data_IF_422995181646
#
_entry.id   IF_422995181646
#
_cell.length_a   1.000
_cell.length_b   1.000
_cell.length_c   1.000
_cell.angle_alpha   90.00
_cell.angle_beta   90.00
_cell.angle_gamma   90.00
#
_symmetry.space_group_name_H-M   'P 1'
#
loop_
_entity.id
_entity.type
_entity.pdbx_description
1 polymer ?
#
# COMPACT_ATOMS: atom_id res chain seq x y z
N UNK A 1 65.16 22.27 44.85
CA UNK A 1 64.24 20.97 45.33
C UNK A 1 63.51 20.46 44.53
N UNK A 2 63.59 19.44 43.73
CA UNK A 2 64.44 18.78 43.81
C UNK A 2 63.21 17.30 44.09
N UNK A 3 62.73 16.52 43.04
CA UNK A 3 62.01 15.79 43.20
C UNK A 3 61.46 14.76 42.04
N UNK A 4 62.77 13.76 41.15
CA UNK A 4 62.60 13.34 39.84
C UNK A 4 61.61 12.05 40.66
N UNK A 5 60.29 11.62 39.89
CA UNK A 5 59.18 10.79 40.02
C UNK A 5 59.58 9.57 38.38
N UNK A 6 60.45 8.12 38.97
CA UNK A 6 60.24 7.50 37.98
C UNK A 6 59.27 7.12 37.02
N UNK A 7 58.79 6.94 36.03
CA UNK A 7 58.18 6.35 35.07
C UNK A 7 58.64 4.72 35.05
N UNK A 8 57.95 3.50 35.49
CA UNK A 8 57.62 2.01 35.27
C UNK A 8 56.77 1.85 34.18
N UNK A 9 57.65 1.60 33.04
CA UNK A 9 56.96 1.17 31.79
C UNK A 9 57.07 -0.38 31.71
N UNK A 10 55.51 -0.77 32.20
CA UNK A 10 55.26 -2.28 31.73
C UNK A 10 55.20 -2.20 30.41
N UNK A 11 55.46 -3.17 29.71
CA UNK A 11 55.37 -3.29 28.32
C UNK A 11 54.84 -4.68 29.06
N UNK A 12 53.41 -4.92 28.48
CA UNK A 12 52.69 -6.12 28.41
C UNK A 12 52.03 -6.99 27.27
N UNK A 13 53.27 -7.70 26.36
CA UNK A 13 52.80 -8.06 25.05
C UNK A 13 52.43 -9.12 24.94
N UNK A 14 50.77 -9.06 25.12
CA UNK A 14 49.98 -10.31 24.79
C UNK A 14 49.46 -10.66 23.49
N UNK A 15 50.60 -11.39 22.27
CA UNK A 15 49.78 -11.50 21.61
C UNK A 15 48.96 -12.60 21.76
N UNK A 16 47.26 -12.26 20.68
CA UNK A 16 46.52 -12.60 20.79
C UNK A 16 46.06 -12.85 19.35
N UNK A 17 46.39 -13.85 18.35
CA UNK A 17 46.46 -13.95 16.78
C UNK A 17 45.05 -14.60 16.69
N UNK A 18 44.04 -14.27 17.06
CA UNK A 18 42.62 -14.31 16.50
C UNK A 18 42.69 -14.30 15.36
N UNK A 19 42.42 -15.60 14.68
CA UNK A 19 42.23 -15.89 13.18
C UNK A 19 40.59 -15.31 12.83
N UNK A 20 40.13 -14.42 12.59
CA UNK A 20 39.01 -13.96 12.24
C UNK A 20 38.97 -14.93 11.35
N UNK A 21 38.38 -16.30 11.50
CA UNK A 21 37.45 -17.62 10.43
C UNK A 21 36.05 -16.58 9.63
N UNK A 22 36.74 -16.22 8.55
CA UNK A 22 35.68 -15.34 7.57
C UNK A 22 34.66 -16.61 7.70
N UNK A 23 33.27 -16.72 7.35
CA UNK A 23 32.47 -17.13 7.28
C UNK A 23 32.61 -17.76 5.85
N UNK A 24 32.58 -19.34 5.39
CA UNK A 24 32.29 -19.58 4.22
C UNK A 24 31.34 -19.15 3.52
N UNK A 25 32.04 -17.81 2.71
CA UNK A 25 31.57 -17.36 1.29
C UNK A 25 30.34 -18.56 0.35
N UNK A 26 29.17 -18.88 0.69
CA UNK A 26 28.54 -20.45 0.01
C UNK A 26 27.93 -20.22 0.91
N UNK A 27 26.25 -19.91 1.67
CA UNK A 27 25.61 -20.21 1.98
C UNK A 27 25.01 -20.30 0.59
N UNK A 28 24.75 -21.45 -0.07
CA UNK A 28 24.26 -21.82 -0.90
C UNK A 28 22.44 -21.62 -0.83
N UNK A 29 22.39 -20.30 -1.54
CA UNK A 29 20.80 -20.31 -1.68
C UNK A 29 19.71 -21.41 -1.58
N UNK A 30 18.62 -21.45 -1.09
CA UNK A 30 17.65 -22.35 -1.19
C UNK A 30 17.72 -23.26 -1.99
N UNK A 31 17.68 -24.41 -2.17
CA UNK A 31 17.72 -25.29 -3.36
C UNK A 31 16.50 -24.87 -4.31
N UNK A 32 16.77 -24.40 -5.69
CA UNK A 32 15.91 -24.12 -6.48
C UNK A 32 14.56 -25.26 -6.74
N UNK A 33 13.56 -25.21 -6.16
CA UNK A 33 12.77 -26.29 -6.48
C UNK A 33 12.84 -26.87 -7.91
N UNK A 34 12.66 -27.73 -8.15
CA UNK A 34 12.53 -28.92 -9.50
C UNK A 34 11.31 -28.23 -10.12
N UNK A 35 12.05 -27.87 -11.38
CA UNK A 35 10.75 -27.43 -12.42
C UNK A 35 9.47 -27.08 -12.05
N UNK A 36 8.74 -26.32 -11.77
CA UNK A 36 7.29 -26.35 -11.57
C UNK A 36 6.40 -26.43 -12.90
N UNK A 37 5.66 -27.29 -13.18
CA UNK A 37 5.09 -27.48 -14.22
C UNK A 37 3.43 -26.67 -14.32
N UNK A 38 3.83 -25.97 -15.44
CA UNK A 38 2.66 -25.60 -16.16
C UNK A 38 2.31 -23.67 -15.33
N UNK A 39 3.61 -23.12 -15.06
CA UNK A 39 3.43 -21.30 -15.05
C UNK A 39 3.41 -21.30 -17.06
N UNK A 40 2.14 -20.58 -17.65
CA UNK A 40 2.16 -20.68 -18.67
C UNK A 40 3.90 -19.41 -19.25
N UNK A 41 4.25 -19.43 -20.56
CA UNK A 41 5.19 -18.37 -20.59
C UNK A 41 6.38 -18.81 -20.30
N UNK A 42 7.17 -19.28 -21.09
CA UNK A 42 8.36 -19.49 -20.47
C UNK A 42 8.70 -19.47 -19.49
N UNK A 43 8.78 -21.36 -18.63
CA UNK A 43 8.84 -21.30 -17.46
C UNK A 43 9.88 -20.37 -16.98
N UNK A 44 9.43 -19.69 -15.78
CA UNK A 44 10.35 -18.61 -15.01
C UNK A 44 10.59 -17.29 -15.48
N UNK A 45 9.49 -16.35 -16.18
CA UNK A 45 9.81 -15.27 -16.75
C UNK A 45 8.09 -15.09 -16.72
N UNK A 46 7.63 -15.11 -15.15
CA UNK A 46 5.78 -14.51 -14.99
C UNK A 46 5.61 -12.79 -15.28
N UNK A 47 4.60 -13.02 -16.04
CA UNK A 47 4.36 -11.39 -15.72
C UNK A 47 3.16 -11.17 -14.63
N UNK A 48 3.52 -10.14 -13.99
CA UNK A 48 3.09 -9.20 -12.88
C UNK A 48 2.49 -7.95 -13.27
N UNK A 49 1.16 -7.80 -13.20
CA UNK A 49 0.42 -6.89 -13.09
C UNK A 49 0.22 -5.87 -11.91
N UNK A 50 -0.71 -4.92 -12.43
CA UNK A 50 -0.86 -3.87 -11.13
C UNK A 50 0.08 -2.84 -10.46
N UNK A 51 0.86 -2.65 -11.06
CA UNK A 51 2.05 -1.48 -10.32
C UNK A 51 1.91 -0.29 -11.10
N UNK A 52 2.98 0.30 -10.68
CA UNK A 52 3.47 1.72 -11.34
C UNK A 52 4.31 2.10 -11.18
N UNK A 53 5.03 2.48 -11.94
CA UNK A 53 6.40 2.89 -11.58
C UNK A 53 7.07 4.10 -10.48
N UNK A 54 5.96 4.94 -10.39
CA UNK A 54 6.14 6.05 -9.49
C UNK A 54 5.46 5.87 -7.83
N UNK A 55 5.01 5.03 -7.89
CA UNK A 55 3.90 5.20 -6.47
C UNK A 55 4.27 3.37 -5.63
N UNK A 56 3.65 3.50 -4.66
CA UNK A 56 3.77 2.32 -3.67
C UNK A 56 3.72 0.87 -4.09
N UNK A 57 2.31 0.67 -5.38
CA UNK A 57 2.65 -0.58 -6.32
C UNK A 57 3.83 -0.89 -6.76
N UNK A 58 4.55 -0.23 -7.36
CA UNK A 58 6.10 -0.29 -7.69
C UNK A 58 6.75 -0.82 -6.98
N UNK A 59 6.86 -0.87 -5.94
CA UNK A 59 7.87 -1.16 -4.99
C UNK A 59 7.03 -2.52 -4.57
N UNK A 60 5.78 -2.69 -4.29
CA UNK A 60 5.44 -3.72 -3.98
C UNK A 60 5.91 -4.94 -5.36
N UNK A 61 5.47 -4.11 -6.55
CA UNK A 61 6.31 -5.19 -7.72
C UNK A 61 8.07 -5.56 -7.66
N UNK A 62 8.23 -4.33 -7.48
CA UNK A 62 10.11 -4.60 -7.41
C UNK A 62 10.50 -5.49 -6.11
N UNK A 63 9.73 -5.43 -4.96
CA UNK A 63 9.97 -6.38 -3.84
C UNK A 63 9.66 -7.89 -4.26
N UNK A 64 8.50 -8.20 -5.31
CA UNK A 64 8.72 -9.39 -5.64
C UNK A 64 9.11 -10.09 -6.44
N UNK A 65 9.63 -9.19 -7.11
CA UNK A 65 10.34 -9.21 -8.32
C UNK A 65 11.80 -9.71 -7.82
N UNK A 66 12.33 -9.16 -6.81
CA UNK A 66 13.51 -9.13 -6.11
C UNK A 66 13.47 -10.78 -4.98
N UNK A 67 12.30 -10.79 -4.56
CA UNK A 67 11.80 -12.12 -3.63
C UNK A 67 12.11 -13.58 -4.45
N UNK A 68 11.62 -13.41 -5.39
CA UNK A 68 11.45 -14.36 -6.28
C UNK A 68 12.70 -14.69 -7.35
N UNK A 69 13.37 -13.65 -7.31
CA UNK A 69 14.55 -13.88 -7.81
C UNK A 69 15.72 -14.86 -7.73
N UNK A 70 15.95 -15.41 -6.46
CA UNK A 70 16.70 -16.22 -5.96
C UNK A 70 15.97 -17.47 -5.99
N UNK A 71 14.59 -17.57 -6.18
CA UNK A 71 14.33 -19.14 -6.76
C UNK A 71 14.15 -19.18 -8.22
N UNK A 72 14.99 -18.17 -9.13
CA UNK A 72 15.39 -18.59 -10.51
C UNK A 72 14.37 -17.98 -11.42
N UNK A 73 13.13 -16.84 -10.78
CA UNK A 73 12.82 -16.27 -11.39
C UNK A 73 12.40 -14.85 -11.94
N UNK A 74 12.82 -14.82 -13.58
CA UNK A 74 12.85 -13.43 -13.55
C UNK A 74 11.53 -12.69 -14.11
N UNK A 75 10.61 -11.99 -12.70
CA UNK A 75 9.42 -11.86 -12.89
C UNK A 75 9.66 -10.26 -13.46
N UNK A 76 8.67 -10.25 -15.05
CA UNK A 76 8.87 -9.38 -15.42
C UNK A 76 6.97 -8.77 -15.55
N UNK A 77 7.47 -7.22 -14.85
CA UNK A 77 6.61 -6.13 -14.36
C UNK A 77 5.80 -4.95 -15.23
N UNK A 78 4.79 -5.63 -15.32
CA UNK A 78 3.53 -4.46 -16.27
C UNK A 78 3.60 -3.33 -15.47
N UNK A 79 4.61 -2.49 -15.64
CA UNK A 79 4.13 -0.74 -14.79
C UNK A 79 2.87 0.24 -15.07
N UNK A 80 2.07 -0.64 -16.32
CA UNK A 80 1.13 0.57 -16.27
C UNK A 80 -0.72 -0.68 -16.38
N UNK A 81 -0.34 -1.99 -15.89
CA UNK A 81 -1.46 -2.59 -15.36
C UNK A 81 -2.00 -2.55 -13.93
N UNK A 82 -2.05 -1.37 -13.93
CA UNK A 82 -2.89 -0.92 -12.45
C UNK A 82 -3.89 -0.44 -12.12
N UNK A 83 -4.37 -0.23 -10.73
CA UNK A 83 -5.96 0.38 -10.34
C UNK A 83 -6.79 -0.68 -10.70
N UNK A 84 -8.12 0.08 -11.33
CA UNK A 84 -9.24 -0.90 -11.13
C UNK A 84 -9.09 -1.62 -12.47
N UNK A 85 -8.31 -1.76 -13.02
CA UNK A 85 -8.14 -2.31 -14.28
C UNK A 85 -7.25 -3.82 -13.97
N UNK A 86 -6.16 -3.39 -13.03
CA UNK A 86 -5.41 -4.36 -12.90
C UNK A 86 -6.46 -6.10 -12.59
N UNK A 87 -7.47 -6.15 -11.76
CA UNK A 87 -8.25 -7.25 -11.75
C UNK A 87 -8.80 -7.87 -13.10
N UNK A 88 -9.16 -6.96 -14.06
CA UNK A 88 -9.84 -7.11 -15.28
C UNK A 88 -8.50 -8.09 -15.96
N UNK A 89 -7.01 -7.63 -16.39
CA UNK A 89 -6.49 -8.30 -17.01
C UNK A 89 -5.91 -9.57 -16.32
N UNK A 90 -5.50 -9.67 -15.39
CA UNK A 90 -5.21 -10.98 -14.61
C UNK A 90 -6.15 -11.76 -14.35
N UNK A 91 -7.47 -10.93 -14.25
CA UNK A 91 -8.76 -12.54 -14.20
C UNK A 91 -9.28 -13.07 -15.25
N UNK A 92 -9.17 -11.95 -16.40
CA UNK A 92 -9.30 -12.05 -17.85
C UNK A 92 -7.65 -12.66 -18.30
N UNK A 93 -6.83 -13.01 -18.00
CA UNK A 93 -5.18 -13.36 -18.68
C UNK A 93 -4.88 -12.38 -19.75
N UNK A 94 -5.57 -11.52 -19.53
CA UNK A 94 -4.97 -10.29 -20.91
C UNK A 94 -3.44 -10.25 -21.01
N UNK A 95 -3.20 -9.73 -22.23
CA UNK A 95 -2.31 -9.28 -22.61
C UNK A 95 -1.87 -7.56 -21.72
N UNK A 96 -0.54 -7.60 -21.74
CA UNK A 96 -0.45 -6.03 -21.34
C UNK A 96 -1.14 -5.07 -22.08
N UNK A 97 -1.88 -3.82 -21.86
CA UNK A 97 -2.46 -2.74 -22.83
C UNK A 97 -1.69 -1.99 -23.11
N UNK A 98 -1.66 -1.77 -24.39
CA UNK A 98 -0.52 -0.46 -24.78
C UNK A 98 -0.04 0.43 -23.79
N UNK A 99 0.94 1.16 -23.47
CA UNK A 99 1.46 2.25 -22.67
C UNK A 99 0.44 3.69 -23.35
N UNK A 100 0.07 4.01 -22.42
CA UNK A 100 -0.59 5.49 -22.65
C UNK A 100 -0.03 6.32 -21.55
N UNK A 101 0.51 7.41 -21.86
CA UNK A 101 1.20 8.68 -21.39
C UNK A 101 0.36 9.34 -20.38
N UNK A 102 -1.21 9.00 -20.25
CA UNK A 102 -2.44 9.79 -19.64
C UNK A 102 -2.71 9.08 -18.87
N UNK A 103 -2.34 7.96 -18.65
CA UNK A 103 -2.58 6.82 -17.17
C UNK A 103 -1.97 6.81 -16.24
N UNK A 104 -2.96 7.35 -15.40
CA UNK A 104 -2.42 7.94 -13.93
C UNK A 104 -2.01 8.94 -13.52
N UNK A 105 -2.44 10.22 -14.83
CA UNK A 105 -2.24 11.68 -14.55
C UNK A 105 -0.96 12.34 -14.13
N UNK A 106 0.14 11.70 -14.54
CA UNK A 106 1.98 12.17 -14.48
C UNK A 106 2.14 11.45 -15.54
N UNK A 107 2.67 12.88 -15.82
CA UNK A 107 3.06 12.31 -17.39
C UNK A 107 4.60 11.81 -17.18
N UNK A 108 4.76 10.43 -17.29
CA UNK A 108 6.00 9.97 -17.00
C UNK A 108 6.98 9.78 -18.44
N UNK A 109 8.25 10.62 -18.29
CA UNK A 109 9.11 10.44 -19.43
C UNK A 109 9.71 8.76 -20.01
N UNK A 110 9.22 8.71 -21.15
CA UNK A 110 9.26 7.40 -21.94
C UNK A 110 10.36 6.39 -21.71
N UNK A 111 11.84 7.20 -21.79
CA UNK A 111 13.15 6.98 -21.03
C UNK A 111 12.67 6.09 -19.37
N UNK A 112 11.80 6.47 -18.79
CA UNK A 112 11.64 5.65 -17.26
C UNK A 112 10.58 4.83 -17.71
N UNK A 113 10.18 4.37 -18.76
CA UNK A 113 9.31 2.84 -19.44
C UNK A 113 10.26 1.73 -19.63
N UNK A 114 9.89 0.44 -19.24
CA UNK A 114 10.73 -0.36 -19.28
C UNK A 114 9.58 -0.68 -20.78
N UNK A 115 10.26 -1.70 -21.55
CA UNK A 115 9.54 -2.08 -22.76
C UNK A 115 8.44 -3.16 -21.92
N UNK A 116 7.46 -2.55 -22.83
CA UNK A 116 6.26 -3.81 -22.03
C UNK A 116 6.46 -4.98 -22.01
N UNK A 117 6.03 -5.85 -21.24
CA UNK A 117 6.52 -7.33 -21.10
C UNK A 117 5.95 -8.44 -22.24
N UNK A 118 6.64 -9.03 -22.27
CA UNK A 118 5.91 -10.06 -23.58
C UNK A 118 5.63 -11.31 -22.73
N UNK A 119 3.98 -11.62 -22.87
CA UNK A 119 3.34 -12.27 -22.11
C UNK A 119 1.75 -12.36 -21.44
N UNK A 120 1.06 -12.90 -21.20
CA UNK A 120 -0.21 -12.73 -20.57
C UNK A 120 -0.47 -12.21 -19.22
N UNK A 121 -0.35 -11.41 -18.86
CA UNK A 121 -0.59 -11.05 -16.86
C UNK A 121 -1.15 -12.16 -16.63
N UNK A 122 -0.23 -12.79 -15.36
CA UNK A 122 -0.36 -14.42 -14.64
C UNK A 122 -1.36 -13.94 -13.17
N UNK A 123 -0.16 -12.89 -12.61
CA UNK A 123 -0.60 -12.87 -10.68
C UNK A 123 -0.18 -10.75 -11.31
N UNK A 124 -0.96 -10.42 -9.77
CA UNK A 124 -0.60 -9.00 -9.85
C UNK A 124 -1.23 -8.94 -8.53
N UNK A 125 -0.47 -7.18 -8.77
CA UNK A 125 -1.01 -6.27 -7.35
C UNK A 125 -2.43 -5.72 -7.29
N UNK A 126 -3.15 -5.00 -6.72
CA UNK A 126 -4.29 -3.64 -6.46
C UNK A 126 -4.38 -3.76 -5.00
N UNK A 127 -5.14 -2.73 -4.61
CA UNK A 127 -5.94 -2.35 -3.29
C UNK A 127 -7.10 -3.67 -2.72
N UNK A 128 -7.14 -3.98 -1.97
CA UNK A 128 -7.79 -4.62 -0.94
C UNK A 128 -9.38 -4.54 -1.76
N UNK A 129 -9.80 -3.09 -1.81
CA UNK A 129 -11.37 -3.10 -1.90
C UNK A 129 -11.68 -2.88 -3.30
N UNK A 130 -10.67 -3.22 -4.31
CA UNK A 130 -10.45 -3.27 -6.23
C UNK A 130 -10.89 -4.43 -6.09
N UNK A 131 -9.53 -5.53 -5.49
CA UNK A 131 -10.06 -7.28 -5.43
C UNK A 131 -11.55 -7.92 -4.83
N UNK A 132 -11.43 -7.29 -3.59
CA UNK A 132 -13.18 -7.34 -3.01
C UNK A 132 -14.52 -7.14 -4.65
N UNK A 133 -14.07 -6.16 -4.77
CA UNK A 133 -15.26 -5.49 -5.48
C UNK A 133 -15.35 -5.97 -7.04
N UNK A 134 -14.00 -6.41 -7.67
CA UNK A 134 -13.47 -7.34 -8.91
C UNK A 134 -14.41 -8.68 -8.78
N UNK A 135 -13.77 -9.62 -7.40
CA UNK A 135 -14.67 -11.08 -7.03
C UNK A 135 -16.19 -11.05 -7.00
N UNK A 136 -16.61 -9.80 -6.61
CA UNK A 136 -18.04 -9.34 -6.06
C UNK A 136 -19.02 -9.06 -7.49
N UNK A 137 -18.09 -8.52 -8.42
CA UNK A 137 -19.02 -7.72 -9.46
C UNK A 137 -19.47 -6.55 -8.78
N UNK A 138 -18.76 -5.79 -8.08
CA UNK A 138 -19.51 -4.82 -7.59
C UNK A 138 -19.06 -3.43 -8.04
N UNK A 139 -19.25 -2.31 -7.70
CA UNK A 139 -18.36 -1.12 -7.98
C UNK A 139 -18.56 -1.04 -8.69
N UNK A 140 -17.02 -0.44 -9.12
CA UNK A 140 -16.18 -0.43 -11.05
C UNK A 140 -16.50 -1.67 -11.69
N UNK A 141 -16.48 -2.56 -11.08
CA UNK A 141 -17.29 -3.96 -12.11
C UNK A 141 -18.26 -4.14 -12.18
N UNK A 142 -19.30 -3.62 -11.82
CA UNK A 142 -20.94 -3.78 -11.63
C UNK A 142 -21.25 -3.92 -12.92
N UNK A 143 -20.85 -3.65 -14.05
CA UNK A 143 -20.91 -3.82 -15.53
C UNK A 143 -19.94 -5.26 -16.15
N UNK A 144 -18.81 -5.73 -15.76
CA UNK A 144 -18.14 -6.72 -15.82
C UNK A 144 -19.03 -7.99 -15.12
N UNK A 145 -19.53 -7.86 -13.86
CA UNK A 145 -19.72 -9.53 -13.14
C UNK A 145 -18.70 -9.98 -12.40
N UNK A 146 -19.32 -10.77 -11.83
CA UNK A 146 -18.34 -11.25 -10.74
C UNK A 146 -17.00 -12.28 -11.22
N UNK A 147 -15.78 -11.70 -10.55
CA UNK A 147 -14.66 -13.00 -11.38
C UNK A 147 -14.60 -13.46 -10.37
N UNK A 148 -15.51 -14.43 -10.05
CA UNK A 148 -14.78 -15.38 -8.97
C UNK A 148 -13.95 -16.57 -9.35
N UNK A 149 -12.85 -16.29 -10.33
CA UNK A 149 -11.69 -16.98 -10.53
C UNK A 149 -10.42 -16.65 -9.76
N UNK A 150 -10.47 -14.73 -9.14
CA UNK A 150 -9.47 -14.74 -8.31
C UNK A 150 -9.42 -15.02 -7.44
N UNK A 151 -7.74 -15.29 -7.00
CA UNK A 151 -7.74 -16.00 -5.73
C UNK A 151 -6.65 -15.13 -5.00
N UNK A 152 -6.40 -14.76 -3.74
CA UNK A 152 -5.31 -14.18 -2.90
C UNK A 152 -4.18 -15.41 -2.82
N UNK A 153 -2.86 -14.04 -2.88
CA UNK A 153 -1.86 -15.68 -2.74
C UNK A 153 -0.92 -14.55 -1.02
N UNK A 154 -1.24 -13.03 -1.35
CA UNK A 154 -0.57 -12.73 0.24
C UNK A 154 -1.69 -11.10 0.11
N UNK A 155 -1.78 -10.37 1.46
CA UNK A 155 -2.03 -9.03 1.51
C UNK A 155 -0.62 -8.46 2.26
N UNK A 156 -0.25 -7.73 1.78
CA UNK A 156 0.71 -6.81 2.55
C UNK A 156 0.14 -5.53 2.50
N UNK A 157 -0.10 -5.57 4.33
CA UNK A 157 -1.17 -4.93 4.73
C UNK A 157 -0.27 -3.52 5.73
N UNK A 158 -0.40 -2.34 4.20
CA UNK A 158 -0.10 -1.25 4.48
C UNK A 158 -1.18 -0.25 4.95
N UNK A 159 -1.94 -0.14 5.73
CA UNK A 159 -3.25 0.49 6.37
C UNK A 159 -3.30 2.27 5.61
N UNK A 160 -4.26 2.48 4.78
CA UNK A 160 -4.18 4.31 4.50
C UNK A 160 -5.36 3.98 4.91
N UNK A 161 -5.22 5.34 5.74
CA UNK A 161 -5.69 5.97 6.83
C UNK A 161 -6.67 7.23 6.19
N UNK A 162 -8.24 7.43 6.37
CA UNK A 162 -9.19 8.12 6.12
C UNK A 162 -8.57 9.62 6.88
N UNK A 163 -8.19 10.18 6.74
CA UNK A 163 -7.86 11.23 8.51
C UNK A 163 -9.13 12.72 7.70
N UNK A 164 -9.55 13.46 8.63
CA UNK A 164 -10.48 14.38 8.26
C UNK A 164 -9.96 15.17 9.43
N UNK A 165 -9.77 16.34 8.29
CA UNK A 165 -8.83 17.53 9.54
C UNK A 165 -9.83 19.13 9.04
N UNK A 166 -9.57 20.25 10.31
CA UNK A 166 -10.06 21.45 9.40
C UNK A 166 -9.07 22.16 10.49
N UNK A 167 -9.23 23.40 9.90
CA UNK A 167 -7.84 24.84 10.21
C UNK A 167 -8.89 24.81 11.59
N UNK A 168 -7.75 25.27 12.89
CA UNK A 168 -8.81 25.51 14.18
C UNK A 168 -9.28 26.80 14.30
N UNK A 169 -8.84 27.61 13.11
CA UNK A 169 -9.11 29.69 13.00
C UNK A 169 -10.44 29.35 11.86
N UNK A 170 -10.62 28.43 11.28
CA UNK A 170 -11.62 28.38 9.97
C UNK A 170 -13.03 28.31 11.14
N UNK A 171 -13.23 27.62 12.47
CA UNK A 171 -14.41 27.81 13.11
C UNK A 171 -15.26 26.83 13.17
N UNK A 172 -14.42 25.66 12.56
CA UNK A 172 -14.95 24.30 12.33
C UNK A 172 -15.22 23.20 13.21
N UNK A 173 -16.11 23.20 13.80
CA UNK A 173 -15.85 21.36 14.43
C UNK A 173 -16.59 20.28 14.15
N UNK A 174 -17.10 20.22 13.35
CA UNK A 174 -18.32 19.62 13.07
C UNK A 174 -18.66 19.38 11.41
N UNK A 175 -18.18 18.79 10.49
CA UNK A 175 -18.15 18.92 9.19
C UNK A 175 -19.90 19.29 8.81
N UNK A 176 -21.46 18.60 10.04
CA UNK A 176 -22.73 18.97 9.42
C UNK A 176 -22.33 20.71 9.89
N UNK A 177 -21.69 21.24 9.96
CA UNK A 177 -21.37 22.72 10.46
C UNK A 177 -21.49 23.77 8.29
N UNK A 178 -20.83 22.79 7.62
CA UNK A 178 -20.58 23.22 6.37
C UNK A 178 -22.05 23.56 5.59
N UNK A 179 -23.00 22.72 6.02
CA UNK A 179 -24.30 22.62 5.67
C UNK A 179 -24.58 24.67 5.36
N UNK A 180 -24.62 25.05 6.75
CA UNK A 180 -25.12 26.55 7.06
C UNK A 180 -24.01 27.77 6.50
N UNK A 181 -22.24 26.92 6.67
CA UNK A 181 -21.51 27.95 5.91
C UNK A 181 -21.69 28.79 4.95
N UNK A 182 -21.43 30.21 5.70
CA UNK A 182 -21.53 31.55 4.48
C UNK A 182 -20.28 32.17 4.29
N UNK A 183 -19.56 31.87 3.35
CA UNK A 183 -18.38 32.53 3.04
C UNK A 183 -17.61 31.50 1.81
N UNK A 184 -16.81 32.13 1.64
CA UNK A 184 -15.42 31.47 0.85
C UNK A 184 -14.83 30.20 1.82
N UNK A 185 -14.64 28.68 1.09
CA UNK A 185 -14.36 27.65 2.25
C UNK A 185 -12.55 27.35 1.05
N UNK A 186 -11.37 26.88 1.97
CA UNK A 186 -10.88 26.02 0.65
C UNK A 186 -11.08 24.35 1.25
N UNK A 187 -11.23 23.73 0.68
CA UNK A 187 -11.06 22.47 0.70
C UNK A 187 -10.56 21.38 0.04
N UNK A 188 -9.24 20.33 0.54
CA UNK A 188 -8.77 19.61 -0.30
C UNK A 188 -9.60 18.88 0.06
N UNK A 189 -10.08 17.42 -0.59
CA UNK A 189 -10.62 16.44 -0.46
C UNK A 189 -10.04 15.10 -1.62
N UNK A 190 -9.84 14.18 -1.20
CA UNK A 190 -10.34 12.88 -1.99
C UNK A 190 -11.82 12.74 -2.78
N UNK A 191 -11.74 12.60 -3.79
CA UNK A 191 -13.17 12.93 -4.76
C UNK A 191 -14.17 11.78 -4.57
N UNK A 192 -13.81 10.65 -3.89
CA UNK A 192 -14.46 9.34 -3.90
C UNK A 192 -14.45 9.40 -2.61
N UNK A 193 -14.11 9.85 -1.15
CA UNK A 193 -14.59 10.33 0.12
C UNK A 193 -15.41 11.49 0.42
N UNK A 194 -14.99 12.48 -0.46
CA UNK A 194 -16.30 13.16 -0.48
C UNK A 194 -17.44 13.37 -1.18
N UNK A 195 -17.67 13.01 -1.86
CA UNK A 195 -19.06 12.03 -2.72
C UNK A 195 -19.62 11.25 -1.65
N UNK A 196 -19.53 11.01 -0.65
CA UNK A 196 -19.43 9.63 0.53
C UNK A 196 -19.78 10.70 1.86
N UNK A 197 -18.90 11.41 2.23
CA UNK A 197 -19.05 12.31 3.17
C UNK A 197 -19.68 13.42 3.41
N UNK A 198 -19.84 14.25 2.44
CA UNK A 198 -20.56 15.72 2.08
C UNK A 198 -21.90 15.24 2.31
N UNK A 199 -22.30 14.21 1.52
CA UNK A 199 -23.96 13.74 0.98
C UNK A 199 -24.60 13.21 2.76
N UNK A 200 -23.68 12.61 3.76
CA UNK A 200 -24.08 12.10 4.85
C UNK A 200 -24.56 13.40 5.70
N UNK A 201 -23.57 14.72 5.31
CA UNK A 201 -23.99 15.55 6.08
C UNK A 201 -25.00 16.56 6.00
N UNK A 202 -25.36 15.90 4.49
CA UNK A 202 -26.24 16.93 3.63
C UNK A 202 -26.17 18.14 3.33
N UNK A 203 -24.85 17.66 3.06
CA UNK A 203 -23.76 18.79 2.20
C UNK A 203 -23.64 18.51 0.79
N UNK A 204 -23.76 19.04 -0.16
CA UNK A 204 -23.33 19.05 -1.76
C UNK A 204 -21.83 19.88 -2.32
N UNK A 205 -21.03 19.26 -3.09
CA UNK A 205 -19.96 19.77 -3.17
C UNK A 205 -20.51 21.01 -4.48
N UNK A 206 -21.86 21.01 -4.86
CA UNK A 206 -22.48 22.03 -5.98
C UNK A 206 -22.63 23.24 -4.68
N UNK A 207 -23.44 22.90 -3.83
CA UNK A 207 -23.51 23.96 -2.60
C UNK A 207 -22.61 24.85 -1.91
N UNK A 208 -21.38 24.18 -1.57
CA UNK A 208 -19.99 24.48 -0.93
C UNK A 208 -19.81 25.15 -2.56
N UNK A 209 -19.73 24.97 -3.41
CA UNK A 209 -19.34 25.71 -4.79
C UNK A 209 -19.93 27.71 -4.94
N UNK A 210 -21.22 27.10 -4.73
CA UNK A 210 -22.29 28.33 -5.04
C UNK A 210 -21.84 28.84 -3.51
N UNK A 211 -21.39 29.02 -2.71
CA UNK A 211 -20.94 29.16 -1.43
C UNK A 211 -19.76 30.15 -1.61
N UNK A 212 -18.95 29.91 -2.60
CA UNK A 212 -17.61 30.27 -3.28
C UNK A 212 -16.53 29.36 -2.39
N UNK A 213 -16.63 28.01 -1.99
CA UNK A 213 -15.34 27.41 -1.81
C UNK A 213 -14.84 27.12 -2.98
N UNK A 214 -13.46 26.89 -2.83
CA UNK A 214 -12.73 26.18 -3.87
C UNK A 214 -12.01 24.80 -3.27
N UNK A 215 -12.16 24.15 -4.39
CA UNK A 215 -11.63 22.47 -4.02
C UNK A 215 -10.36 22.24 -4.80
N UNK A 216 -9.72 21.62 -4.13
CA UNK A 216 -8.48 20.87 -4.72
C UNK A 216 -8.04 19.47 -4.10
N UNK A 217 -8.02 18.56 -5.17
CA UNK A 217 -7.84 17.34 -5.05
C UNK A 217 -6.50 16.36 -4.06
N UNK A 218 -5.38 17.62 -3.98
CA UNK A 218 -4.15 17.01 -3.79
C UNK A 218 -3.87 17.30 -2.30
N UNK A 219 -2.93 16.57 -1.75
CA UNK A 219 -2.16 17.27 0.09
C UNK A 219 -1.11 18.15 -0.63
N UNK A 220 -0.73 18.17 -1.88
CA UNK A 220 0.31 18.82 -1.99
C UNK A 220 0.76 20.44 -1.38
N UNK A 221 1.87 21.07 -0.79
CA UNK A 221 1.81 22.29 -0.08
C UNK A 221 1.15 23.40 -0.99
N UNK A 222 1.10 23.38 -2.35
CA UNK A 222 0.20 24.82 -2.80
C UNK A 222 -0.84 24.43 -2.83
N UNK A 223 -1.82 22.92 -2.73
CA UNK A 223 -3.25 23.20 -3.01
C UNK A 223 -3.57 22.83 -1.71
N UNK A 224 -2.78 22.65 -0.25
CA UNK A 224 -3.01 22.37 1.50
C UNK A 224 -3.06 23.78 2.38
N UNK A 225 -2.07 25.15 1.80
CA UNK A 225 -1.99 25.85 2.33
C UNK A 225 -2.92 26.56 2.38
N UNK A 226 -3.39 27.02 3.98
CA UNK A 226 -4.24 27.61 4.61
C UNK A 226 -5.63 26.65 3.62
N UNK A 227 -5.79 25.08 3.50
CA UNK A 227 -6.99 24.82 3.42
C UNK A 227 -7.60 24.19 4.90
N UNK A 228 -9.19 24.83 4.94
CA UNK A 228 -10.37 25.25 5.92
C UNK A 228 -10.63 23.64 6.28
N UNK A 229 -10.64 22.53 5.55
CA UNK A 229 -10.80 21.36 5.42
C UNK A 229 -10.01 20.62 4.69
N UNK A 230 -9.78 19.57 5.19
CA UNK A 230 -9.10 18.66 4.69
C UNK A 230 -9.80 17.18 4.97
N UNK A 231 -9.82 16.26 3.54
CA UNK A 231 -10.25 15.20 3.61
C UNK A 231 -9.83 13.93 2.80
N UNK A 232 -8.47 13.06 3.25
CA UNK A 232 -7.82 12.78 2.43
C UNK A 232 -6.56 11.44 3.10
N UNK A 233 -6.83 11.11 1.97
CA UNK A 233 -5.80 9.64 2.34
C UNK A 233 -4.59 9.83 3.01
N UNK A 234 -4.29 9.05 4.48
CA UNK A 234 -2.63 9.33 4.83
C UNK A 234 -2.35 7.68 5.09
N UNK A 235 -0.82 7.18 4.81
CA UNK A 235 -0.46 5.80 5.46
C UNK A 235 0.60 6.54 6.83
N UNK A 236 0.32 5.31 7.35
CA UNK A 236 0.91 5.83 8.49
C UNK A 236 2.85 5.07 9.01
N UNK A 237 2.87 4.52 7.36
CA UNK A 237 4.61 3.64 7.01
C UNK A 237 4.86 5.28 6.67
N UNK A 238 6.55 4.87 6.54
CA UNK A 238 7.46 5.66 5.81
C UNK A 238 6.66 5.63 4.43
N UNK A 239 5.86 5.75 4.21
CA UNK A 239 5.07 6.54 2.92
C UNK A 239 5.24 8.16 2.39
N UNK A 240 5.58 8.53 1.28
CA UNK A 240 4.93 9.81 0.73
C UNK A 240 3.64 10.16 1.26
N UNK A 241 2.91 9.67 1.07
CA UNK A 241 1.16 10.23 1.62
C UNK A 241 1.01 10.19 3.15
N UNK A 242 2.15 9.71 4.20
CA UNK A 242 2.39 9.90 5.60
C UNK A 242 3.49 11.01 5.55
N UNK A 243 4.03 11.02 5.36
CA UNK A 243 4.97 12.69 5.19
C UNK A 243 4.32 14.07 4.83
N UNK A 244 3.51 13.46 3.75
CA UNK A 244 2.33 14.53 3.31
C UNK A 244 1.51 14.94 4.42
N UNK A 245 1.08 14.12 4.98
CA UNK A 245 0.20 14.69 6.30
C UNK A 245 1.20 14.66 7.26
N UNK A 246 2.47 14.09 7.84
CA UNK A 246 3.12 14.96 9.24
C UNK A 246 3.53 16.20 8.46
N UNK A 247 3.96 16.85 7.30
CA UNK A 247 4.08 18.03 7.21
C UNK A 247 2.94 18.83 6.97
N UNK A 248 1.54 18.76 6.71
CA UNK A 248 0.53 19.56 7.28
C UNK A 248 0.38 20.02 8.25
N UNK A 249 0.40 18.31 9.19
CA UNK A 249 0.29 18.76 10.77
C UNK A 249 1.19 19.74 11.51
N UNK A 250 2.53 19.84 10.79
CA UNK A 250 3.67 20.75 11.19
C UNK A 250 3.69 22.30 10.69
N UNK A 251 2.79 22.30 9.71
CA UNK A 251 2.86 23.67 8.84
C UNK A 251 1.09 24.29 9.28
N UNK A 252 0.25 23.81 9.40
CA UNK A 252 -1.01 24.20 9.58
C UNK A 252 -1.72 23.79 10.71
N UNK A 253 -2.66 24.99 11.46
CA UNK A 253 -2.81 24.66 12.75
C UNK A 253 -4.55 23.88 12.58
N UNK A 254 -4.24 22.45 12.76
CA UNK A 254 -5.31 21.36 12.07
C UNK A 254 -5.63 20.86 13.30
N UNK A 255 -7.60 20.65 13.57
CA UNK A 255 -7.91 19.93 14.58
C UNK A 255 -8.61 18.82 13.91
N UNK A 256 -8.40 17.41 14.49
CA UNK A 256 -8.37 16.25 13.62
C UNK A 256 -9.81 15.99 14.23
N UNK A 257 -10.69 15.55 13.55
CA UNK A 257 -12.41 15.33 13.51
C UNK A 257 -12.13 13.87 13.67
N UNK A 258 -13.56 13.26 14.69
CA UNK A 258 -13.81 12.14 14.64
C UNK A 258 -14.81 11.70 13.59
N UNK A 259 -15.19 10.62 13.14
CA UNK A 259 -15.80 10.21 12.41
C UNK A 259 -17.51 8.92 13.01
N UNK A 260 -18.39 9.90 12.91
CA UNK A 260 -19.10 9.04 13.63
C UNK A 260 -19.55 7.77 13.45
N UNK A 261 -20.17 6.76 14.18
CA UNK A 261 -19.98 5.40 14.24
C UNK A 261 -20.68 4.86 12.83
N UNK A 262 -21.98 5.07 12.36
CA UNK A 262 -23.09 4.96 11.25
C UNK A 262 -22.03 6.27 10.14
N UNK A 263 -21.22 6.66 10.12
CA UNK A 263 -20.70 6.87 9.04
C UNK A 263 -19.21 5.92 8.48
N UNK A 264 -18.85 5.91 9.81
CA UNK A 264 -17.48 4.55 9.93
C UNK A 264 -18.05 3.13 9.06
N UNK A 265 -19.43 2.91 9.73
CA UNK A 265 -20.49 1.56 9.05
C UNK A 265 -20.58 1.57 7.70
N UNK A 266 -21.02 2.90 7.37
CA UNK A 266 -21.71 3.66 5.78
C UNK A 266 -20.42 3.30 4.79
N UNK A 267 -19.16 4.25 5.49
CA UNK A 267 -18.35 3.78 4.66
C UNK A 267 -17.15 2.58 4.55
N UNK A 268 -17.36 1.94 5.14
CA UNK A 268 -17.28 0.21 5.63
C UNK A 268 -18.06 -0.38 4.55
N UNK A 269 -19.14 -0.45 4.77
CA UNK A 269 -19.56 -1.53 3.87
C UNK A 269 -19.80 -0.54 2.23
N UNK A 270 -20.22 0.45 1.99
CA UNK A 270 -20.26 0.93 0.49
C UNK A 270 -18.68 0.85 -0.77
N UNK A 271 -17.43 1.54 0.56
CA UNK A 271 -16.51 1.12 -0.24
C UNK A 271 -15.20 0.15 0.89
N UNK A 272 -15.71 -0.90 1.11
CA UNK A 272 -15.17 -1.86 1.49
C UNK A 272 -13.49 -1.40 2.30
N UNK A 273 -14.14 -0.48 3.37
CA UNK A 273 -12.89 0.22 4.36
C UNK A 273 -12.98 -1.09 5.33
N UNK A 274 -12.31 -0.84 6.20
CA UNK A 274 -11.82 -1.45 7.74
C UNK A 274 -11.70 -0.36 8.60
N UNK A 275 -12.38 -0.73 9.84
CA UNK A 275 -12.67 0.47 10.69
C UNK A 275 -11.22 0.33 11.48
N UNK A 276 -10.71 1.75 11.50
CA UNK A 276 -9.77 1.72 12.27
C UNK A 276 -9.26 2.60 13.14
N UNK A 277 -8.27 2.62 13.74
CA UNK A 277 -8.01 3.36 14.71
C UNK A 277 -6.35 4.16 14.35
N UNK A 278 -6.30 5.70 14.66
CA UNK A 278 -5.19 6.06 14.46
C UNK A 278 -4.55 6.77 15.94
N UNK A 279 -3.31 6.07 16.29
CA UNK A 279 -2.62 6.37 17.64
C UNK A 279 -2.61 8.06 17.70
N UNK A 280 -2.21 7.72 18.88
CA UNK A 280 -2.20 9.29 19.61
C UNK A 280 -1.18 9.62 19.39
N UNK A 281 -0.57 11.11 19.06
CA UNK A 281 0.22 11.51 18.84
C UNK A 281 1.39 11.26 17.63
N UNK A 282 0.72 10.95 16.56
CA UNK A 282 1.48 10.64 15.11
C UNK A 282 1.51 12.05 14.33
N UNK A 283 0.44 12.69 14.69
CA UNK A 283 0.73 14.13 14.04
C UNK A 283 0.52 15.03 15.10
N UNK A 284 1.11 16.28 14.76
CA UNK A 284 1.00 17.30 15.33
C UNK A 284 -0.36 18.30 15.61
N UNK A 285 -0.51 18.35 17.38
CA UNK A 285 -2.34 18.37 17.33
C UNK A 285 -3.01 17.47 17.55
N UNK A 286 -2.50 16.29 17.52
CA UNK A 286 -2.97 14.95 17.65
C UNK A 286 -3.57 14.59 19.03
N UNK A 287 -4.40 15.02 20.29
CA UNK A 287 -3.90 14.89 21.29
C UNK A 287 -4.93 13.54 22.03
N UNK A 288 -5.84 13.28 21.05
CA UNK A 288 -6.75 12.21 20.87
C UNK A 288 -6.45 10.94 20.31
N UNK A 289 -7.14 9.57 20.35
CA UNK A 289 -7.25 8.85 19.36
C UNK A 289 -8.51 8.89 18.33
N UNK A 290 -7.60 9.02 16.63
CA UNK A 290 -8.95 9.20 16.01
C UNK A 290 -9.63 8.12 15.24
N UNK A 291 -10.76 7.54 15.66
CA UNK A 291 -11.53 6.34 15.19
C UNK A 291 -12.09 7.05 13.63
N UNK A 292 -11.37 6.04 12.58
CA UNK A 292 -11.85 6.14 11.27
C UNK A 292 -12.13 5.05 10.54
N UNK A 293 -11.97 5.08 9.05
CA UNK A 293 -11.79 3.60 8.06
C UNK A 293 -10.22 4.14 7.66
N UNK A 294 -9.68 2.81 7.13
CA UNK A 294 -8.63 2.41 6.27
C UNK A 294 -9.05 1.74 5.40
N UNK A 295 -8.32 2.01 4.08
CA UNK A 295 -7.63 1.05 3.01
C UNK A 295 -6.93 -0.03 3.53
N UNK A 296 -7.03 -1.53 3.37
CA UNK A 296 -6.23 -2.36 4.08
C UNK A 296 -5.19 -2.84 3.13
N UNK A 297 -4.78 -2.40 2.86
CA UNK A 297 -3.14 -2.84 1.78
C UNK A 297 -4.00 -2.91 0.33
N UNK A 298 -2.19 -3.60 0.03
CA UNK A 298 -2.06 -4.10 -1.21
C UNK A 298 -2.30 -5.79 -1.64
N UNK A 299 -3.43 -6.25 -1.89
CA UNK A 299 -3.42 -7.64 -2.14
C UNK A 299 -2.68 -8.41 -3.41
N UNK A 300 -1.87 -8.84 -3.14
CA UNK A 300 -0.88 -9.72 -4.51
C UNK A 300 -2.18 -11.21 -4.81
N UNK A 301 -2.16 -11.76 -5.80
CA UNK A 301 -3.65 -12.23 -6.18
C UNK A 301 -3.05 -12.59 -7.67
N UNK A 302 -3.94 -14.03 -8.27
CA UNK A 302 -4.10 -14.57 -9.30
C UNK A 302 -5.26 -15.39 -9.88
N UNK A 303 -5.18 -16.21 -10.72
CA UNK A 303 -6.45 -16.60 -10.95
C UNK A 303 -6.31 -18.04 -10.43
N UNK A 304 -7.30 -18.78 -10.31
CA UNK A 304 -7.80 -19.83 -9.72
C UNK A 304 -6.87 -21.38 -10.52
N UNK A 305 -6.70 -21.37 -11.99
CA UNK A 305 -5.81 -22.10 -12.28
C UNK A 305 -4.25 -22.02 -12.59
N UNK A 306 -4.04 -20.92 -11.63
CA UNK A 306 -2.44 -20.78 -11.46
C UNK A 306 -2.11 -22.05 -10.62
N UNK A 307 -0.66 -22.30 -11.06
CA UNK A 307 -0.56 -23.65 -10.05
C UNK A 307 0.05 -23.60 -8.84
N UNK A 308 -1.03 -24.42 -8.02
CA UNK A 308 -0.65 -24.16 -6.39
C UNK A 308 0.71 -24.21 -5.96
N UNK A 309 1.64 -24.83 -6.52
CA UNK A 309 3.07 -24.75 -6.24
C UNK A 309 3.63 -23.29 -6.50
N UNK A 310 3.39 -22.85 -7.49
CA UNK A 310 3.79 -21.42 -7.93
C UNK A 310 3.03 -20.39 -6.88
N UNK A 311 1.98 -20.38 -6.20
CA UNK A 311 1.86 -19.43 -5.08
C UNK A 311 2.50 -19.62 -3.60
N UNK A 312 2.42 -21.44 -3.64
CA UNK A 312 3.08 -21.59 -2.10
C UNK A 312 4.12 -20.46 -2.77
N UNK A 313 5.16 -20.99 -3.27
CA UNK A 313 6.27 -20.34 -3.51
C UNK A 313 6.64 -18.80 -3.98
N UNK A 314 5.74 -17.73 -4.09
CA UNK A 314 5.20 -16.62 -4.03
C UNK A 314 4.79 -16.57 -2.41
N UNK A 315 3.99 -16.84 -1.50
CA UNK A 315 4.13 -16.98 -0.44
C UNK A 315 5.16 -16.90 0.55
N UNK A 316 5.52 -17.92 0.34
CA UNK A 316 6.93 -18.26 0.90
C UNK A 316 7.82 -17.22 0.45
N UNK A 317 8.22 -16.95 -1.00
CA UNK A 317 9.56 -15.68 -0.93
C UNK A 317 9.01 -14.55 0.30
N UNK A 318 7.82 -14.13 -0.26
CA UNK A 318 7.31 -12.95 0.58
C UNK A 318 7.96 -13.31 2.01
N UNK A 319 7.33 -14.09 2.03
CA UNK A 319 7.83 -14.47 3.91
C UNK A 319 8.97 -14.10 4.32
N UNK A 320 9.56 -14.96 3.45
CA UNK A 320 11.05 -15.37 4.02
C UNK A 320 12.18 -14.16 3.71
N UNK A 321 11.47 -13.21 2.93
CA UNK A 321 12.56 -12.04 2.29
C UNK A 321 11.10 -10.51 2.92
N UNK A 322 10.63 -10.98 4.33
CA UNK A 322 10.01 -9.52 4.35
C UNK A 322 10.45 -8.31 4.91
N UNK A 323 12.04 -8.65 4.61
CA UNK A 323 12.94 -7.81 5.51
C UNK A 323 12.90 -6.54 4.01
N UNK A 324 12.36 -6.84 2.78
CA UNK A 324 12.94 -6.45 2.26
C UNK A 324 11.96 -5.41 1.82
N UNK A 325 10.65 -5.36 2.79
CA UNK A 325 9.87 -3.86 2.64
C UNK A 325 10.18 -3.16 3.69
N UNK A 326 11.29 -3.31 4.55
CA UNK A 326 11.62 -2.59 5.36
C UNK A 326 12.45 -1.43 5.16
N UNK A 327 13.09 -1.15 4.17
CA UNK A 327 13.86 -0.86 3.41
C UNK A 327 12.92 -0.07 2.42
N UNK A 328 11.53 0.00 2.22
CA UNK A 328 10.86 0.56 0.87
C UNK A 328 9.77 1.66 1.42
N UNK A 329 8.76 2.42 1.02
CA UNK A 329 7.54 2.90 1.40
C UNK A 329 6.64 2.14 1.92
N UNK A 330 7.08 0.17 1.86
CA UNK A 330 5.62 -0.41 2.32
C UNK A 330 6.78 -0.98 4.06
N UNK A 331 7.20 -0.06 4.46
CA UNK A 331 7.85 -0.93 5.88
C UNK A 331 6.78 -1.12 6.71
N UNK A 332 6.82 -2.06 7.28
CA UNK A 332 5.63 -2.70 8.38
C UNK A 332 4.74 -3.45 7.76
N UNK A 333 4.66 -3.07 6.20
CA UNK A 333 3.51 -3.65 5.60
C UNK A 333 3.10 -5.18 5.23
N UNK A 334 4.13 -5.99 5.90
CA UNK A 334 4.11 -7.64 5.98
C UNK A 334 3.51 -7.52 7.37
N UNK A 335 2.64 -8.43 7.47
CA UNK A 335 1.91 -8.99 8.53
C UNK A 335 1.06 -10.54 8.30
N UNK A 336 1.84 -10.92 9.47
CA UNK A 336 1.97 -12.69 9.38
C UNK A 336 0.24 -12.90 9.86
N UNK A 337 -0.56 -12.19 10.42
CA UNK A 337 -1.59 -11.86 11.44
C UNK A 337 -2.97 -11.96 10.21
N UNK A 338 -2.51 -10.68 9.01
CA UNK A 338 -3.41 -11.06 8.40
C UNK A 338 -2.92 -11.08 6.69
N UNK A 339 -1.90 -11.27 6.53
CA UNK A 339 -1.31 -11.77 5.02
C UNK A 339 -2.34 -12.72 3.96
N UNK A 340 -2.77 -13.36 4.74
CA UNK A 340 -3.93 -14.39 4.31
C UNK A 340 -5.22 -14.11 4.19
N UNK A 341 -5.69 -12.77 4.27
CA UNK A 341 -6.99 -12.55 4.39
C UNK A 341 -7.39 -11.16 3.31
N UNK A 342 -7.97 -11.10 2.29
CA UNK A 342 -8.63 -10.27 2.24
C UNK A 342 -10.05 -10.29 1.94
N UNK A 343 -11.16 -9.43 2.57
CA UNK A 343 -12.40 -10.04 2.52
C UNK A 343 -12.97 -11.18 2.19
N UNK A 344 -13.91 -12.07 1.85
CA UNK A 344 -14.10 -13.02 1.06
C UNK A 344 -13.32 -13.51 -0.04
N UNK A 345 -12.09 -13.24 -0.39
CA UNK A 345 -11.63 -13.48 -1.57
C UNK A 345 -10.69 -15.03 -1.32
N UNK A 346 -11.04 -15.81 -1.76
CA UNK A 346 -10.46 -17.00 -1.06
C UNK A 346 -9.12 -17.07 -1.46
N UNK A 347 -8.41 -17.54 -0.69
CA UNK A 347 -6.68 -17.85 -1.32
C UNK A 347 -6.50 -18.65 -1.93
N UNK A 348 -5.59 -19.23 -2.90
CA UNK A 348 -4.90 -19.64 -3.76
C UNK A 348 -4.47 -21.22 -2.93
N UNK A 349 -4.88 -22.22 -3.24
CA UNK A 349 -4.56 -23.55 -2.09
C UNK A 349 -3.02 -23.85 -1.94
N UNK A 350 -2.60 -23.21 -2.71
CA UNK A 350 -0.81 -22.97 -2.59
C UNK A 350 -0.40 -22.09 -1.40
N UNK A 351 -0.97 -20.85 -1.44
CA UNK A 351 -0.18 -19.90 -0.45
C UNK A 351 -1.26 -20.55 0.92
N UNK A 352 -2.60 -21.12 1.16
CA UNK A 352 -3.18 -21.62 2.26
C UNK A 352 -2.29 -22.49 2.85
N UNK A 353 -1.85 -23.76 1.71
CA UNK A 353 -0.71 -24.24 2.30
C UNK A 353 0.39 -23.95 2.93
N UNK A 354 1.17 -23.47 2.58
CA UNK A 354 2.10 -22.47 2.62
C UNK A 354 1.84 -21.70 4.27
N UNK A 355 0.91 -20.96 4.36
CA UNK A 355 0.42 -20.06 5.45
C UNK A 355 0.26 -20.76 6.97
N UNK A 356 -0.53 -22.53 6.37
CA UNK A 356 -0.77 -23.20 7.73
C UNK A 356 0.42 -23.99 8.27
N UNK A 357 1.30 -24.21 7.17
CA UNK A 357 2.68 -25.04 7.72
C UNK A 357 3.54 -24.18 8.31
N UNK A 358 3.20 -22.71 8.21
CA UNK A 358 4.07 -21.44 9.19
C UNK A 358 2.76 -20.97 10.16
N UNK A 359 1.95 -21.75 10.68
CA UNK A 359 0.90 -21.60 11.86
C UNK A 359 0.21 -20.12 11.44
N UNK A 360 0.02 -19.37 10.21
CA UNK A 360 -0.44 -18.09 10.37
C UNK A 360 -1.95 -18.18 10.02
N UNK A 361 -2.83 -19.76 9.57
CA UNK A 361 -3.60 -20.14 9.61
C UNK A 361 -4.43 -21.51 10.10
N UNK A 362 -5.64 -21.57 10.86
CA UNK A 362 -5.69 -22.53 11.90
C UNK A 362 -6.50 -23.15 10.84
#
# INVERSE_FOLDING_TARGET
MGGAMRALIIALAIGLAGALALPPAGAAGPPVPAQLPGIGIAAHRPVFGGACKTCPWGVVADVVKAALAPYGYDVQVCYHCFMADAPRIVGDARLPPPWNPHMGGAVIPDSFIPAPPNGRVEFGATADQFLIAAYDGTGPYARDGPRRQLRLIANIASPVYLIVAVRRGAGITDLAQLKDHKGPLKIVADADMAGVIFPYYGVSMDSLKAAGATFAASLVPADRAGADVIIHYGNLANSPEFNIWYEASQHEDLAYLQLPDDLVAKLSHDLNLERRDIPVGLLHGQDTLIHTVARTGTAIYGRADMPASFAYLVAKALDEQQDLFQWTVGNYSYNRYRVARVGDVPLNPGAARYYRERGYLR
#
